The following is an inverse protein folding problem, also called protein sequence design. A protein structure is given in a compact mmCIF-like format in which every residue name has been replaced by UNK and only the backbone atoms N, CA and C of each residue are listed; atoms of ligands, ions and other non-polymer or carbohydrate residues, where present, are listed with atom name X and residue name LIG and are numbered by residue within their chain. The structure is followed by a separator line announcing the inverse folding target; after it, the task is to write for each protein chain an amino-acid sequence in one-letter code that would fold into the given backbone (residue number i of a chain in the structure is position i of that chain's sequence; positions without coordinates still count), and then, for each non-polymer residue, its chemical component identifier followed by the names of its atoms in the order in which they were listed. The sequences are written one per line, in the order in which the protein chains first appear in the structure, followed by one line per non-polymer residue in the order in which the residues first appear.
data_IF_214136223565
#
_entry.id   IF_214136223565
#
_cell.length_a   1.000
_cell.length_b   1.000
_cell.length_c   1.000
_cell.angle_alpha   90.00
_cell.angle_beta   90.00
_cell.angle_gamma   90.00
#
_symmetry.space_group_name_H-M   'P 1'
#
loop_
_entity.id
_entity.type
_entity.pdbx_description
1 polymer ?
#
# COMPACT_ATOMS: atom_id res chain seq x y z
N UNK A 1 -44.66 -13.18 10.65
CA UNK A 1 -44.23 -12.69 9.45
C UNK A 1 -42.56 -12.26 9.79
N UNK A 2 -41.59 -12.91 9.99
CA UNK A 2 -39.90 -12.52 10.71
C UNK A 2 -39.78 -11.83 10.09
N UNK A 3 -38.52 -10.52 10.75
CA UNK A 3 -38.02 -9.63 10.26
C UNK A 3 -36.91 -10.36 9.96
N UNK A 4 -36.16 -10.11 8.74
CA UNK A 4 -35.20 -10.31 8.08
C UNK A 4 -34.36 -9.54 9.15
N UNK A 5 -33.40 -9.63 9.90
CA UNK A 5 -32.07 -8.90 10.53
C UNK A 5 -31.22 -8.86 9.14
N UNK A 6 -30.91 -7.61 8.70
CA UNK A 6 -30.21 -7.48 7.88
C UNK A 6 -28.72 -7.81 8.99
N UNK A 7 -27.84 -8.62 8.43
CA UNK A 7 -26.78 -8.52 8.79
C UNK A 7 -25.71 -7.73 8.78
N UNK A 8 -25.50 -6.80 9.47
CA UNK A 8 -24.48 -6.02 9.11
C UNK A 8 -23.22 -5.95 8.43
N UNK A 9 -23.11 -5.73 7.31
CA UNK A 9 -21.79 -6.46 6.64
C UNK A 9 -20.40 -6.27 7.11
N UNK A 10 -19.42 -7.28 7.95
CA UNK A 10 -19.30 -7.33 8.62
C UNK A 10 -17.37 -6.55 8.12
N UNK A 11 -16.93 -5.72 9.27
CA UNK A 11 -16.26 -4.55 8.43
C UNK A 11 -14.77 -5.13 8.62
N UNK A 12 -13.98 -5.47 7.56
CA UNK A 12 -12.77 -5.56 8.20
C UNK A 12 -11.55 -4.50 7.89
N UNK A 13 -10.83 -4.65 8.52
CA UNK A 13 -9.58 -3.58 8.18
C UNK A 13 -8.32 -3.76 7.72
N UNK A 14 -7.58 -3.99 7.17
CA UNK A 14 -6.74 -4.25 6.51
C UNK A 14 -5.43 -3.25 6.30
N UNK A 15 -4.14 -3.39 6.96
CA UNK A 15 -3.16 -2.50 6.28
C UNK A 15 -2.09 -2.65 5.63
N UNK A 16 -1.81 -2.00 4.53
CA UNK A 16 -0.90 -2.25 3.44
C UNK A 16 0.22 -1.73 3.43
N UNK A 17 1.50 -2.15 3.37
CA UNK A 17 2.42 -1.32 3.06
C UNK A 17 3.16 -1.17 1.80
N UNK A 18 3.52 -0.30 1.06
CA UNK A 18 3.85 -0.43 -0.20
C UNK A 18 5.04 -0.31 -0.10
N UNK A 19 6.20 -0.83 -0.48
CA UNK A 19 7.69 -0.89 -0.91
C UNK A 19 8.54 -1.07 -2.07
N UNK A 20 9.47 -0.09 -2.72
CA UNK A 20 9.86 -0.30 -4.14
C UNK A 20 10.57 0.74 -4.31
N UNK A 21 11.50 0.86 -5.36
CA UNK A 21 12.52 1.52 -5.80
C UNK A 21 11.91 3.19 -6.45
N UNK A 22 12.42 4.26 -6.55
CA UNK A 22 11.94 5.62 -6.67
C UNK A 22 11.62 5.42 -8.12
N UNK A 23 10.46 5.90 -8.38
CA UNK A 23 9.34 6.14 -9.64
C UNK A 23 9.02 4.85 -9.61
N UNK A 24 9.19 3.66 -8.95
CA UNK A 24 8.43 2.29 -9.60
C UNK A 24 6.90 2.54 -9.47
N UNK A 25 5.99 3.47 -9.57
CA UNK A 25 4.78 3.81 -9.23
C UNK A 25 3.75 3.42 -7.88
N UNK A 26 4.73 3.08 -6.75
CA UNK A 26 3.58 3.14 -5.68
C UNK A 26 2.92 4.10 -5.58
N UNK A 27 3.19 5.27 -5.63
CA UNK A 27 2.33 6.61 -5.44
C UNK A 27 0.93 6.53 -6.61
N UNK A 28 1.39 6.63 -7.70
CA UNK A 28 0.17 6.59 -9.12
C UNK A 28 -0.50 5.43 -8.52
N UNK A 29 0.03 4.09 -8.11
CA UNK A 29 -1.45 2.97 -7.76
C UNK A 29 -2.11 3.68 -6.62
N UNK A 30 -1.65 3.83 -5.53
CA UNK A 30 -2.24 3.98 -4.22
C UNK A 30 -3.26 5.63 -4.30
N UNK A 31 -2.97 6.39 -5.13
CA UNK A 31 -3.99 7.59 -5.56
C UNK A 31 -4.69 7.21 -6.62
N UNK A 32 -4.61 6.22 -7.42
CA UNK A 32 -5.98 5.72 -8.22
C UNK A 32 -6.91 4.74 -7.51
N UNK A 33 -5.89 4.34 -6.50
CA UNK A 33 -7.05 3.24 -5.51
C UNK A 33 -8.41 3.84 -4.84
N UNK A 34 -7.12 4.89 -3.97
CA UNK A 34 -8.17 6.10 -2.92
C UNK A 34 -8.47 6.95 -3.72
N UNK A 35 -8.35 7.74 -5.01
CA UNK A 35 -8.82 8.83 -5.18
C UNK A 35 -9.30 9.05 -6.48
N UNK A 36 -9.38 7.75 -7.36
CA UNK A 36 -9.60 8.11 -8.66
C UNK A 36 -9.14 8.84 -9.54
N UNK A 37 -7.50 9.23 -9.66
CA UNK A 37 -6.94 10.25 -9.99
C UNK A 37 -5.61 9.61 -10.14
N UNK A 38 -4.91 9.68 -11.24
CA UNK A 38 -3.93 9.69 -11.72
C UNK A 38 -2.49 10.84 -11.51
N UNK A 39 -1.49 10.75 -11.02
CA UNK A 39 -0.46 11.92 -10.84
C UNK A 39 0.26 12.20 -12.28
N UNK A 40 0.35 13.23 -12.70
CA UNK A 40 0.89 13.88 -13.64
C UNK A 40 2.20 14.27 -13.90
N UNK A 41 2.09 14.61 -12.51
CA UNK A 41 3.95 14.88 -12.49
C UNK A 41 4.83 13.84 -11.07
N UNK A 42 5.54 13.53 -10.93
CA UNK A 42 6.53 12.97 -10.12
C UNK A 42 6.92 13.98 -8.64
N UNK A 43 6.44 13.53 -7.79
CA UNK A 43 6.80 14.28 -7.02
C UNK A 43 7.10 13.49 -5.79
N UNK A 44 8.43 13.20 -4.91
CA UNK A 44 9.23 12.19 -4.12
C UNK A 44 8.38 12.13 -2.78
N UNK A 45 8.18 10.77 -2.58
CA UNK A 45 7.33 10.27 -1.44
C UNK A 45 8.41 10.57 -0.25
N UNK A 46 7.86 10.91 1.17
CA UNK A 46 8.49 10.77 1.67
C UNK A 46 7.81 9.85 2.84
N UNK A 47 6.46 9.99 3.34
CA UNK A 47 6.01 9.37 3.68
C UNK A 47 4.21 10.02 3.46
N UNK A 48 3.29 8.92 3.24
CA UNK A 48 2.10 9.11 3.31
C UNK A 48 0.99 7.70 3.40
N UNK A 49 -0.18 8.65 4.20
CA UNK A 49 -0.98 7.48 3.96
C UNK A 49 -2.18 7.70 3.50
N UNK A 50 -3.09 6.41 2.80
CA UNK A 50 -4.27 6.74 2.37
C UNK A 50 -5.47 5.90 2.60
N UNK A 51 -6.54 5.97 3.07
CA UNK A 51 -7.95 5.36 3.31
C UNK A 51 -8.72 4.91 1.64
N UNK A 52 -8.58 3.42 1.38
CA UNK A 52 -9.98 3.01 0.58
C UNK A 52 -10.54 2.27 1.30
N UNK A 53 -11.95 1.94 0.66
CA UNK A 53 -13.12 0.81 1.08
C UNK A 53 -13.10 -0.05 -0.30
N UNK A 54 -13.39 -1.13 0.25
CA UNK A 54 -13.25 -2.33 -0.87
C UNK A 54 -15.20 -2.76 -0.38
N UNK A 55 -15.96 -2.42 -1.50
CA UNK A 55 -17.26 -3.42 -1.19
C UNK A 55 -16.98 -4.59 -1.53
N UNK A 56 -16.88 -5.67 -0.96
CA UNK A 56 -17.49 -6.80 -1.35
C UNK A 56 -18.85 -7.70 -1.16
N UNK A 57 -19.33 -9.00 -1.93
CA UNK A 57 -20.92 -8.80 -1.84
C UNK A 57 -21.61 -9.47 0.24
N UNK A 58 -20.18 -9.96 0.73
CA UNK A 58 -20.68 -10.06 2.05
C UNK A 58 -19.85 -9.38 3.09
N UNK A 59 -19.07 -8.58 2.73
CA UNK A 59 -18.03 -8.05 3.76
C UNK A 59 -17.13 -6.74 3.07
N UNK A 60 -17.63 -5.52 3.64
CA UNK A 60 -16.44 -4.45 3.52
C UNK A 60 -14.95 -4.13 4.07
N UNK A 61 -14.05 -4.01 3.65
CA UNK A 61 -12.76 -4.06 3.45
C UNK A 61 -12.30 -2.28 3.84
N UNK A 62 -12.11 -1.86 4.59
CA UNK A 62 -11.34 -0.97 5.26
C UNK A 62 -9.74 -0.59 5.14
N UNK A 63 -9.23 -0.48 3.98
CA UNK A 63 -7.73 -0.09 3.74
C UNK A 63 -7.16 0.61 4.53
N UNK A 64 -6.26 0.71 5.43
CA UNK A 64 -5.01 1.39 5.65
C UNK A 64 -3.79 1.47 4.20
N UNK A 65 -3.56 2.50 3.77
CA UNK A 65 -2.63 2.24 2.18
C UNK A 65 -1.34 3.29 3.07
N UNK A 66 -0.01 2.87 3.26
CA UNK A 66 0.95 3.22 3.73
C UNK A 66 2.20 2.98 2.14
N UNK A 67 1.43 4.81 1.53
CA UNK A 67 2.74 5.03 0.78
C UNK A 67 4.58 5.70 1.26
N UNK A 68 5.47 4.35 0.72
CA UNK A 68 6.84 4.41 1.80
C UNK A 68 7.53 5.14 0.69
N UNK A 69 8.62 6.27 0.73
CA UNK A 69 9.95 6.41 -0.01
C UNK A 69 10.62 5.63 -0.07
N UNK A 70 11.13 5.27 -1.85
CA UNK A 70 11.68 4.56 -2.20
C UNK A 70 12.98 4.89 -2.40
N UNK A 71 13.70 6.16 -1.26
CA UNK A 71 14.97 6.61 -1.72
C UNK A 71 15.78 5.98 -0.19
N UNK A 72 16.85 5.73 -0.22
CA UNK A 72 17.64 5.39 0.57
C UNK A 72 17.62 5.84 1.64
N UNK A 73 17.71 7.21 1.72
CA UNK A 73 17.91 8.24 3.05
C UNK A 73 16.67 7.66 3.93
N UNK A 74 15.59 7.11 3.32
CA UNK A 74 14.55 6.83 4.36
C UNK A 74 14.52 5.71 4.99
N UNK A 75 15.78 4.43 4.54
CA UNK A 75 16.02 3.08 5.27
C UNK A 75 15.83 2.88 6.17
N UNK A 76 16.65 3.76 7.11
CA UNK A 76 16.47 3.49 8.99
C UNK A 76 15.10 3.60 9.28
N UNK A 77 14.03 4.29 9.17
CA UNK A 77 12.87 5.04 9.16
C UNK A 77 11.91 4.26 8.56
N UNK A 78 12.09 3.81 7.17
CA UNK A 78 10.94 3.00 6.90
C UNK A 78 10.52 1.82 7.04
N UNK A 79 11.31 0.63 8.33
CA UNK A 79 10.73 -0.25 9.26
C UNK A 79 9.84 0.38 10.07
N UNK A 80 9.80 1.72 10.73
CA UNK A 80 8.41 1.81 11.49
C UNK A 80 7.19 2.19 11.18
N UNK A 81 7.21 1.55 9.42
CA UNK A 81 5.98 1.61 8.78
C UNK A 81 5.31 0.16 9.13
N UNK A 82 6.02 -0.96 9.11
CA UNK A 82 5.97 -2.47 8.80
C UNK A 82 5.17 -2.71 10.21
N UNK A 83 5.18 -2.11 11.15
CA UNK A 83 4.24 -2.46 12.63
C UNK A 83 2.90 -2.69 13.00
N UNK A 84 2.33 -3.88 12.80
CA UNK A 84 0.89 -4.36 12.95
C UNK A 84 0.48 -4.28 11.09
N UNK A 85 1.43 -4.33 10.39
CA UNK A 85 0.98 -4.62 8.71
C UNK A 85 0.37 -5.76 8.40
N UNK A 86 -0.91 -6.01 7.54
CA UNK A 86 -1.16 -7.75 7.48
C UNK A 86 -0.70 -8.25 6.21
N UNK A 87 -0.26 -7.30 5.27
CA UNK A 87 0.78 -7.12 3.89
C UNK A 87 1.60 -6.53 3.69
N UNK A 88 3.23 -6.72 3.35
CA UNK A 88 3.63 -5.71 2.32
C UNK A 88 3.38 -5.84 0.85
N UNK A 89 3.17 -4.87 0.15
CA UNK A 89 3.27 -5.06 -1.41
C UNK A 89 4.76 -4.58 -1.86
N UNK A 90 5.51 -5.62 -2.21
CA UNK A 90 6.96 -5.44 -3.28
C UNK A 90 6.73 -4.93 -4.63
N UNK A 91 6.88 -3.45 -5.10
CA UNK A 91 6.87 -3.10 -5.97
C UNK A 91 7.99 -2.66 -6.85
N UNK A 92 7.70 -3.02 -8.38
CA UNK A 92 9.16 -2.60 -9.02
C UNK A 92 8.39 -2.44 -10.27
N UNK A 93 9.37 -1.78 -11.45
CA UNK A 93 8.53 -1.23 -12.70
C UNK A 93 9.22 -1.86 -13.58
N UNK A 94 7.80 -2.33 -14.40
CA UNK A 94 8.37 -3.45 -15.24
C UNK A 94 8.95 -3.03 -16.57
N UNK A 95 9.54 -1.54 -16.42
CA UNK A 95 9.92 -1.28 -17.77
C UNK A 95 11.88 -0.96 -17.31
N UNK A 96 11.79 -1.20 -16.05
CA UNK A 96 13.01 -1.42 -15.42
C UNK A 96 13.55 -2.08 -14.47
N UNK A 97 13.94 -3.53 -15.35
CA UNK A 97 13.96 -4.95 -14.85
C UNK A 97 14.99 -4.89 -13.48
N UNK A 98 15.71 -3.66 -13.28
CA UNK A 98 17.11 -3.71 -12.03
C UNK A 98 16.21 -3.07 -10.74
N UNK A 99 14.79 -2.46 -11.04
CA UNK A 99 14.14 -2.10 -10.05
C UNK A 99 13.63 -3.12 -9.32
N UNK A 100 13.93 -4.76 -9.41
CA UNK A 100 13.13 -5.88 -9.08
C UNK A 100 14.29 -5.94 -8.03
N UNK A 101 15.70 -5.96 -7.94
CA UNK A 101 16.75 -6.06 -6.88
C UNK A 101 16.64 -4.66 -6.00
N UNK A 102 16.59 -3.61 -6.26
CA UNK A 102 15.95 -2.35 -5.69
C UNK A 102 15.01 -2.59 -4.42
N UNK A 103 13.70 -2.90 -5.11
CA UNK A 103 12.51 -3.89 -3.96
C UNK A 103 12.84 -4.70 -3.40
N UNK A 104 13.59 -5.76 -3.66
CA UNK A 104 14.29 -6.62 -2.28
C UNK A 104 14.92 -6.79 -2.02
N UNK A 105 16.24 -5.84 -1.85
CA UNK A 105 17.13 -4.70 -0.85
C UNK A 105 16.42 -4.29 -0.08
N UNK A 106 15.06 -3.56 -0.34
CA UNK A 106 14.38 -2.79 0.78
C UNK A 106 13.62 -3.48 1.75
N UNK A 107 12.91 -5.04 1.05
CA UNK A 107 12.34 -5.65 1.99
C UNK A 107 13.24 -6.87 2.58
N UNK A 108 14.44 -6.92 2.95
CA UNK A 108 15.16 -7.32 3.95
C UNK A 108 15.17 -7.30 5.09
N UNK A 109 14.36 -6.26 5.62
CA UNK A 109 13.79 -6.26 7.15
C UNK A 109 12.76 -7.16 6.92
N UNK A 110 11.77 -7.61 6.22
CA UNK A 110 10.70 -8.08 6.88
C UNK A 110 11.07 -9.58 6.59
N UNK A 111 12.04 -10.27 6.31
CA UNK A 111 12.57 -11.64 5.52
C UNK A 111 13.59 -11.43 7.46
N UNK A 112 12.40 -12.97 8.24
CA UNK A 112 13.19 -13.21 9.37
C UNK A 112 14.36 -14.36 9.29
#
# INVERSE_FOLDING_TARGET
MKERRLTQPMVARCKLVLVGDVQCGKTAMLQVLAKDSYPETYVPTVFENYTACLELEDQRVELSLWDTSGSPYYDNVRPLCYSDSDAVLLCYDISRPDSIDGALKKARPLSL
#
